data_IF_519771658161
#
_entry.id   IF_519771658161
#
_cell.length_a   1.000
_cell.length_b   1.000
_cell.length_c   1.000
_cell.angle_alpha   90.00
_cell.angle_beta   90.00
_cell.angle_gamma   90.00
#
_symmetry.space_group_name_H-M   'P 1'
#
loop_
_entity.id
_entity.type
_entity.pdbx_description
1 polymer ?
#
# COMPACT_ATOMS: atom_id res chain seq x y z
N UNK A 1 8.64 -15.94 -6.89
CA UNK A 1 8.40 -14.47 -7.89
C UNK A 1 9.03 -15.72 -9.74
N UNK A 2 9.98 -16.58 -9.52
CA UNK A 2 10.53 -17.31 -10.93
C UNK A 2 9.40 -17.92 -12.28
N UNK A 3 7.96 -18.60 -11.24
CA UNK A 3 7.67 -18.75 -11.85
C UNK A 3 6.62 -17.72 -12.47
N UNK A 4 6.09 -16.97 -11.71
CA UNK A 4 5.57 -16.10 -11.98
C UNK A 4 5.44 -15.36 -12.69
N UNK A 5 6.97 -14.98 -12.93
CA UNK A 5 7.52 -14.33 -14.07
C UNK A 5 7.72 -14.95 -15.55
N UNK A 6 7.58 -16.50 -15.55
CA UNK A 6 7.77 -17.36 -16.70
C UNK A 6 6.27 -17.54 -16.89
N UNK A 7 5.30 -17.15 -16.59
CA UNK A 7 4.00 -17.09 -16.77
C UNK A 7 3.72 -15.72 -18.18
N UNK A 8 3.90 -14.79 -17.77
CA UNK A 8 4.41 -13.39 -18.33
C UNK A 8 5.00 -12.51 -17.49
N UNK A 9 6.56 -12.53 -18.00
CA UNK A 9 7.34 -11.76 -17.42
C UNK A 9 7.17 -10.32 -17.30
N UNK A 10 7.14 -9.32 -18.35
CA UNK A 10 6.11 -7.97 -18.37
C UNK A 10 5.17 -7.72 -18.04
N UNK A 11 4.06 -8.40 -17.60
CA UNK A 11 2.87 -8.48 -16.81
C UNK A 11 3.22 -8.28 -15.80
N UNK A 12 4.11 -9.25 -15.33
CA UNK A 12 4.30 -9.25 -13.94
C UNK A 12 5.28 -8.08 -13.26
N UNK A 13 6.47 -7.47 -14.17
CA UNK A 13 7.08 -6.63 -13.55
C UNK A 13 5.98 -5.54 -13.86
N UNK A 14 5.10 -5.21 -14.73
CA UNK A 14 4.51 -3.77 -14.30
C UNK A 14 3.56 -4.20 -13.70
N UNK A 15 2.69 -4.49 -13.38
CA UNK A 15 2.02 -5.11 -11.85
C UNK A 15 2.61 -4.85 -10.40
N UNK A 16 4.17 -5.33 -10.52
CA UNK A 16 5.03 -4.80 -9.48
C UNK A 16 5.23 -3.76 -9.23
N UNK A 17 5.67 -3.14 -10.49
CA UNK A 17 5.84 -1.49 -10.57
C UNK A 17 4.94 -0.34 -10.19
N UNK A 18 3.37 -1.07 -10.35
CA UNK A 18 2.09 -0.43 -10.20
C UNK A 18 1.92 -0.61 -8.81
N UNK A 19 2.23 -1.71 -7.92
CA UNK A 19 2.01 -1.81 -6.50
C UNK A 19 3.08 -1.00 -5.84
N UNK A 20 3.92 -1.06 -6.39
CA UNK A 20 5.45 -0.03 -5.99
C UNK A 20 5.12 1.42 -5.94
N UNK A 21 4.63 1.87 -7.15
CA UNK A 21 4.35 3.27 -6.84
C UNK A 21 2.82 3.82 -5.71
N UNK A 22 2.25 2.45 -5.79
CA UNK A 22 1.14 2.57 -4.72
C UNK A 22 1.58 2.67 -3.36
N UNK A 23 2.76 1.59 -2.94
CA UNK A 23 3.05 1.53 -1.82
C UNK A 23 4.19 2.64 -1.45
N UNK A 24 4.95 3.62 -2.42
CA UNK A 24 5.64 4.85 -1.76
C UNK A 24 4.37 6.30 -1.63
N UNK A 25 3.21 5.88 -2.25
CA UNK A 25 2.06 6.87 -1.91
C UNK A 25 1.51 6.72 -0.56
N UNK A 26 1.01 5.45 -0.05
CA UNK A 26 0.98 5.24 1.62
C UNK A 26 2.04 5.19 2.14
N UNK A 27 2.85 5.29 1.78
CA UNK A 27 3.96 5.55 3.20
C UNK A 27 4.21 7.04 3.23
N UNK A 28 3.62 8.11 2.41
CA UNK A 28 3.87 9.47 2.18
C UNK A 28 1.94 9.36 2.86
N UNK A 29 0.95 8.93 2.79
CA UNK A 29 0.11 9.13 3.51
C UNK A 29 0.28 9.23 4.69
N UNK A 30 0.67 7.72 5.61
CA UNK A 30 0.95 7.34 6.88
C UNK A 30 1.87 8.56 7.39
N UNK A 31 2.28 8.91 6.46
CA UNK A 31 3.70 10.14 7.16
C UNK A 31 3.05 11.23 7.51
N UNK A 32 2.24 11.68 6.75
CA UNK A 32 0.88 12.93 6.64
C UNK A 32 0.56 12.74 7.64
N UNK A 33 -0.30 11.18 7.97
CA UNK A 33 -1.36 11.20 8.91
C UNK A 33 -0.61 11.23 10.43
N UNK A 34 0.63 10.16 10.39
CA UNK A 34 1.13 10.51 11.94
C UNK A 34 1.67 11.61 12.23
N UNK A 35 1.60 12.72 11.22
CA UNK A 35 2.01 14.27 11.41
C UNK A 35 1.05 14.95 11.96
N UNK A 36 0.09 14.92 11.11
CA UNK A 36 -1.28 15.52 11.42
C UNK A 36 -1.94 15.39 13.14
N UNK A 37 -2.08 13.83 13.29
CA UNK A 37 -2.50 13.06 14.26
C UNK A 37 -2.09 13.53 15.67
N UNK A 38 -0.44 13.88 14.90
CA UNK A 38 0.10 14.11 16.17
C UNK A 38 0.36 15.82 16.88
N UNK A 39 -0.30 16.00 16.25
CA UNK A 39 -1.18 17.88 15.93
C UNK A 39 -2.75 17.88 17.07
N UNK A 40 -2.84 16.65 17.19
CA UNK A 40 -4.26 16.94 18.12
C UNK A 40 -4.50 16.78 19.12
N UNK A 41 -5.23 17.83 19.76
CA UNK A 41 -5.78 17.41 20.75
C UNK A 41 -6.16 16.06 21.31
N UNK A 42 -6.76 15.19 20.94
CA UNK A 42 -7.67 14.19 21.16
C UNK A 42 -6.83 13.32 21.82
N UNK A 43 -6.90 12.80 22.87
CA UNK A 43 -6.27 11.67 23.75
C UNK A 43 -6.12 10.20 22.65
N UNK A 44 -7.60 10.17 22.43
CA UNK A 44 -8.46 8.95 21.51
C UNK A 44 -7.77 8.81 20.29
N UNK A 45 -7.04 9.81 19.53
CA UNK A 45 -6.62 9.85 18.17
C UNK A 45 -4.76 9.81 18.60
N UNK A 46 -4.12 10.13 19.76
CA UNK A 46 -2.93 10.23 20.03
C UNK A 46 -2.54 9.02 20.83
N UNK A 47 -3.48 8.18 21.08
CA UNK A 47 -3.49 6.71 21.17
C UNK A 47 -2.73 5.76 20.21
N UNK A 48 -3.55 6.08 18.94
CA UNK A 48 -3.47 5.83 17.58
C UNK A 48 -1.76 5.97 17.02
N UNK A 49 -1.28 6.68 17.52
CA UNK A 49 0.36 7.25 17.06
C UNK A 49 1.11 5.81 16.85
N UNK A 50 0.94 5.31 17.61
CA UNK A 50 2.35 3.56 17.97
C UNK A 50 1.89 3.21 16.58
N UNK A 51 0.60 2.20 16.45
CA UNK A 51 -0.10 1.54 15.42
C UNK A 51 0.05 2.39 14.25
N UNK A 52 0.11 3.08 13.94
CA UNK A 52 0.06 4.00 12.92
C UNK A 52 1.42 4.50 11.93
N UNK A 53 2.40 4.16 13.16
CA UNK A 53 3.89 4.39 12.75
C UNK A 53 4.26 2.83 12.09
N UNK A 54 3.99 2.00 12.85
CA UNK A 54 3.87 0.52 12.61
C UNK A 54 3.60 0.39 11.13
N UNK A 55 2.47 0.51 11.00
CA UNK A 55 1.93 0.59 9.86
C UNK A 55 2.63 1.09 8.44
N UNK A 56 3.15 2.61 9.23
CA UNK A 56 3.70 3.01 8.31
C UNK A 56 5.09 2.47 7.56
N UNK A 57 5.16 1.72 9.16
CA UNK A 57 6.98 0.72 8.59
C UNK A 57 6.48 -0.47 8.23
N UNK A 58 5.79 -0.77 7.87
CA UNK A 58 5.75 -2.21 7.45
C UNK A 58 5.51 -2.01 5.90
N UNK A 59 4.59 -0.66 5.74
CA UNK A 59 4.22 0.22 4.28
C UNK A 59 5.61 -0.01 3.53
N UNK A 60 6.87 0.79 4.25
CA UNK A 60 7.74 1.07 3.73
C UNK A 60 8.78 -0.31 3.29
N UNK A 61 8.42 -1.22 4.20
CA UNK A 61 9.22 -2.70 4.15
C UNK A 61 8.41 -3.46 2.75
N UNK A 62 7.07 -2.96 2.58
CA UNK A 62 6.46 -3.52 1.45
C UNK A 62 7.57 -3.26 0.05
N UNK A 63 7.51 -1.59 0.22
CA UNK A 63 8.12 -0.73 -0.87
C UNK A 63 9.60 -1.05 -1.41
N UNK A 64 10.27 -1.51 -0.11
CA UNK A 64 11.60 -1.62 -0.38
C UNK A 64 11.57 -3.32 -0.72
N UNK A 65 10.78 -4.43 -0.41
CA UNK A 65 10.78 -5.44 -1.05
C UNK A 65 10.63 -5.89 -2.13
N UNK A 66 9.15 -4.62 -2.66
CA UNK A 66 9.03 -4.73 -4.33
C UNK A 66 10.45 -4.10 -5.46
N UNK A 67 11.43 -3.23 -4.75
CA UNK A 67 12.03 -2.96 -5.03
C UNK A 67 13.05 -3.64 -5.74
N UNK A 68 13.03 -4.70 -4.89
CA UNK A 68 14.05 -6.05 -4.51
C UNK A 68 13.41 -6.55 -5.76
N UNK A 69 12.54 -7.37 -5.54
CA UNK A 69 11.79 -8.41 -6.76
C UNK A 69 11.86 -7.81 -7.75
N UNK A 70 11.48 -6.60 -8.50
CA UNK A 70 11.29 -5.65 -9.70
C UNK A 70 12.63 -5.97 -9.97
N UNK A 71 13.55 -5.59 -9.14
CA UNK A 71 15.33 -5.32 -10.00
C UNK A 71 15.85 -7.59 -9.76
N UNK A 72 15.09 -8.13 -9.17
CA UNK A 72 15.43 -9.51 -9.38
C UNK A 72 15.03 -10.35 -10.39
N UNK A 73 13.87 -9.93 -10.96
CA UNK A 73 13.48 -10.15 -12.46
C UNK A 73 14.08 -9.56 -13.50
N UNK A 74 14.91 -8.67 -13.51
CA UNK A 74 15.26 -7.78 -14.67
C UNK A 74 14.91 -6.66 -14.67
N UNK A 75 13.64 -5.98 -13.69
CA UNK A 75 12.79 -4.74 -14.45
C UNK A 75 13.85 -3.43 -13.96
N UNK A 76 13.13 -2.43 -14.07
CA UNK A 76 13.22 -1.11 -13.82
C UNK A 76 12.78 -0.56 -12.51
N UNK A 77 12.95 -0.69 -11.59
CA UNK A 77 12.14 0.01 -10.16
C UNK A 77 11.65 1.09 -9.95
N UNK A 78 12.14 1.98 -10.73
CA UNK A 78 12.00 3.89 -10.90
C UNK A 78 11.15 3.94 -12.90
N UNK A 79 11.01 2.95 -13.45
CA UNK A 79 10.57 3.24 -14.37
C UNK A 79 9.04 3.28 -14.29
N UNK A 80 8.65 4.19 -15.03
CA UNK A 80 7.02 4.56 -15.50
C UNK A 80 6.55 3.77 -16.37
N UNK A 81 6.14 2.49 -15.82
CA UNK A 81 5.02 1.72 -16.87
C UNK A 81 4.10 1.90 -17.03
N UNK A 82 3.09 1.38 -17.73
CA UNK A 82 1.85 1.40 -17.81
C UNK A 82 0.90 1.31 -16.59
N UNK A 83 0.89 0.27 -15.95
CA UNK A 83 -0.16 0.50 -14.53
C UNK A 83 0.35 1.14 -13.82
N UNK A 84 1.79 1.43 -13.55
CA UNK A 84 2.45 2.50 -12.43
C UNK A 84 1.75 3.95 -12.72
N UNK A 85 1.56 4.36 -14.18
CA UNK A 85 1.07 5.22 -14.42
C UNK A 85 -0.35 5.35 -14.38
N UNK A 86 -1.20 5.01 -14.16
CA UNK A 86 -2.27 4.54 -13.87
C UNK A 86 -2.88 4.82 -12.85
N UNK A 87 -2.40 3.55 -11.76
CA UNK A 87 -2.49 3.61 -10.36
C UNK A 87 -2.21 5.42 -9.57
N UNK A 88 -0.91 5.84 -10.20
CA UNK A 88 -0.60 7.32 -9.70
C UNK A 88 -1.95 8.32 -10.24
N UNK A 89 -2.43 8.29 -10.91
CA UNK A 89 -3.68 8.97 -11.71
C UNK A 89 -4.85 8.71 -10.34
N UNK A 90 -4.82 7.40 -10.67
CA UNK A 90 -6.38 6.64 -9.81
C UNK A 90 -5.86 7.03 -8.03
N UNK A 91 -5.27 7.34 -7.43
CA UNK A 91 -4.61 7.71 -6.02
C UNK A 91 -4.38 8.87 -5.99
N UNK A 92 -4.82 10.15 -7.17
CA UNK A 92 -4.34 10.90 -6.76
C UNK A 92 -5.46 11.95 -5.97
N UNK A 93 -6.98 11.69 -6.29
CA UNK A 93 -7.56 12.48 -5.16
C UNK A 93 -7.59 12.20 -3.59
N UNK A 94 -6.82 10.77 -3.65
CA UNK A 94 -6.54 10.52 -1.98
C UNK A 94 -5.26 10.92 -1.41
N UNK A 95 -4.33 10.90 -2.09
CA UNK A 95 -3.31 12.29 -2.25
C UNK A 95 -3.58 13.98 -2.23
N UNK A 96 -4.50 14.26 -2.60
CA UNK A 96 -4.84 15.17 -2.66
C UNK A 96 -5.61 15.98 -1.51
N UNK A 97 -6.46 15.08 -0.64
CA UNK A 97 -7.03 14.66 0.59
C UNK A 97 -5.95 14.82 2.09
N UNK A 98 -4.99 13.83 1.75
CA UNK A 98 -4.72 13.55 2.90
C UNK A 98 -3.20 14.20 3.26
N UNK A 99 -2.46 14.87 1.91
CA UNK A 99 -1.09 15.38 1.96
C UNK A 99 -1.30 16.76 1.94
N UNK A 100 -2.21 17.48 0.92
CA UNK A 100 -2.69 19.12 0.71
C UNK A 100 -3.79 19.83 0.91
N UNK A 101 -4.76 18.49 1.53
CA UNK A 101 -6.45 19.16 1.17
C UNK A 101 -6.40 19.41 2.78
N UNK A 102 -6.58 18.34 3.90
CA UNK A 102 -7.35 18.31 4.92
C UNK A 102 -6.75 18.73 6.40
N UNK A 103 -6.95 19.18 7.15
CA UNK A 103 -7.15 18.82 8.83
C UNK A 103 -8.02 17.96 10.13
N UNK A 104 -9.09 17.64 9.26
CA UNK A 104 -10.32 16.87 9.93
C UNK A 104 -9.58 15.63 9.93
N UNK A 105 -9.73 14.94 11.28
CA UNK A 105 -9.31 13.55 11.16
C UNK A 105 -10.16 12.29 10.51
N UNK A 106 -11.48 13.08 10.64
CA UNK A 106 -12.50 11.91 10.22
C UNK A 106 -12.41 11.98 8.43
N UNK A 107 -11.78 13.36 7.71
CA UNK A 107 -11.92 12.79 6.25
C UNK A 107 -10.46 12.46 5.90
N UNK A 108 -9.41 12.33 6.87
CA UNK A 108 -8.24 11.85 6.85
C UNK A 108 -8.03 10.43 6.76
N UNK A 109 -8.73 9.68 7.85
CA UNK A 109 -9.33 8.65 7.89
C UNK A 109 -10.26 7.77 7.10
N UNK A 110 -11.00 8.73 6.21
CA UNK A 110 -11.79 8.39 4.92
C UNK A 110 -11.14 8.22 3.97
N UNK A 111 -10.23 8.95 4.11
CA UNK A 111 -9.17 8.92 2.97
C UNK A 111 -8.72 7.67 2.50
N UNK A 112 -7.55 7.53 3.86
CA UNK A 112 -6.55 6.48 4.22
C UNK A 112 -7.73 5.12 3.93
N UNK A 113 -9.09 4.77 4.59
CA UNK A 113 -9.59 3.72 4.46
C UNK A 113 -10.08 3.62 2.77
N UNK A 114 -10.76 4.06 1.68
CA UNK A 114 -10.09 4.18 0.45
C UNK A 114 -9.17 3.52 0.22
N UNK A 115 -7.43 4.26 0.26
CA UNK A 115 -6.62 3.73 0.06
C UNK A 115 -6.19 2.04 0.62
N UNK A 116 -6.72 1.72 2.05
CA UNK A 116 -6.39 0.44 2.63
C UNK A 116 -7.43 -0.51 1.25
N UNK A 117 -8.41 0.07 0.96
CA UNK A 117 -9.21 -0.97 0.56
C UNK A 117 -9.04 -1.06 -0.93
N UNK A 118 -7.41 -0.29 -1.42
CA UNK A 118 -7.40 -0.70 -2.99
C UNK A 118 -6.23 -1.01 -2.62
N UNK A 119 -5.41 -1.09 -1.59
CA UNK A 119 -3.86 -2.35 -1.37
C UNK A 119 -4.53 -3.73 -1.21
N UNK A 120 -5.29 -3.77 -0.57
CA UNK A 120 -5.84 -4.93 -0.11
C UNK A 120 -6.54 -6.06 -1.23
N UNK A 121 -7.26 -4.97 -2.35
CA UNK A 121 -7.59 -5.65 -3.72
C UNK A 121 -5.53 -5.90 -4.42
N UNK A 122 -5.07 -4.94 -4.33
CA UNK A 122 -3.98 -5.00 -5.31
C UNK A 122 -2.92 -6.29 -4.68
N UNK A 123 -3.05 -6.77 -3.39
CA UNK A 123 -1.92 -7.85 -3.42
C UNK A 123 -2.92 -9.02 -2.79
N UNK A 124 -4.27 -8.76 -3.14
CA UNK A 124 -4.78 -10.06 -3.31
C UNK A 124 -4.73 -10.71 -4.78
N UNK A 125 -4.74 -10.12 -6.15
CA UNK A 125 -4.68 -9.77 -6.55
C UNK A 125 -3.20 -10.78 -7.26
N UNK A 126 -2.61 -10.25 -6.90
CA UNK A 126 -1.22 -10.58 -7.05
C UNK A 126 -1.17 -12.15 -6.35
N UNK A 127 -0.97 -12.38 -4.91
CA UNK A 127 -1.74 -13.20 -4.49
C UNK A 127 -2.05 -14.60 -5.35
N UNK A 128 -3.23 -14.23 -6.20
CA UNK A 128 -4.08 -15.23 -6.68
C UNK A 128 -3.61 -15.26 -8.23
N UNK A 129 -2.61 -14.55 -8.94
CA UNK A 129 -1.84 -14.99 -9.96
C UNK A 129 -0.26 -15.59 -9.59
N UNK A 130 0.09 -15.41 -8.28
CA UNK A 130 0.94 -16.57 -8.11
C UNK A 130 0.04 -17.73 -7.82
N UNK A 131 -0.74 -18.07 -7.30
CA UNK A 131 -1.80 -19.14 -6.95
C UNK A 131 -1.68 -20.01 -8.60
N UNK A 132 -2.52 -19.37 -9.56
CA UNK A 132 -2.18 -19.60 -11.09
C UNK A 132 -1.03 -20.05 -11.72
N UNK A 133 -0.07 -19.40 -11.23
CA UNK A 133 1.59 -19.56 -11.79
C UNK A 133 1.83 -20.79 -11.00
N UNK A 134 1.71 -21.61 -9.58
CA UNK A 134 1.98 -22.68 -8.93
C UNK A 134 3.45 -21.57 -8.07
N UNK A 135 3.33 -20.54 -8.02
CA UNK A 135 4.71 -19.99 -7.34
C UNK A 135 4.58 -19.73 -5.95
N UNK A 136 5.06 -21.00 -5.59
CA UNK A 136 4.86 -21.28 -3.55
C UNK A 136 5.50 -19.56 -2.99
N UNK A 137 6.54 -19.68 -3.13
CA UNK A 137 7.58 -18.25 -2.82
C UNK A 137 6.73 -17.23 -2.94
N UNK A 138 6.49 -16.43 -4.12
CA UNK A 138 5.44 -15.42 -4.86
C UNK A 138 4.18 -15.18 -3.49
N UNK A 139 3.68 -16.64 -3.54
CA UNK A 139 2.06 -16.79 -2.85
C UNK A 139 2.76 -16.80 -1.02
N UNK A 140 3.87 -16.88 -0.84
CA UNK A 140 3.49 -16.82 0.53
C UNK A 140 4.30 -15.28 0.88
N UNK A 141 5.32 -14.79 0.20
CA UNK A 141 5.44 -13.03 0.13
C UNK A 141 4.18 -12.50 -0.01
N UNK A 142 3.29 -12.65 -0.62
CA UNK A 142 2.19 -11.99 -1.20
C UNK A 142 0.94 -11.89 0.08
N UNK A 143 0.94 -13.23 0.34
CA UNK A 143 0.50 -14.07 1.40
C UNK A 143 0.24 -12.89 2.65
N UNK A 144 1.86 -12.60 3.23
CA UNK A 144 2.42 -12.15 4.38
C UNK A 144 1.98 -10.75 4.62
N UNK A 145 2.01 -10.14 3.22
CA UNK A 145 1.70 -8.56 3.24
C UNK A 145 0.22 -8.23 3.08
N UNK A 146 -0.99 -9.17 1.97
CA UNK A 146 -2.34 -9.03 2.23
C UNK A 146 -2.46 -8.92 3.95
N UNK A 147 -1.66 -10.02 4.46
CA UNK A 147 -2.74 -10.09 5.85
C UNK A 147 -1.82 -8.61 6.76
N UNK A 148 -1.01 -8.31 6.48
CA UNK A 148 -0.39 -6.97 7.07
C UNK A 148 -0.92 -5.88 6.66
N UNK A 149 -1.82 -5.67 5.48
CA UNK A 149 -2.81 -4.73 4.96
C UNK A 149 -4.15 -4.86 5.17
N UNK A 150 -4.48 -6.56 5.88
CA UNK A 150 -5.61 -6.49 6.11
C UNK A 150 -5.99 -6.07 7.80
N UNK A 151 -4.72 -5.93 8.46
CA UNK A 151 -4.94 -5.37 9.48
C UNK A 151 -4.44 -3.86 9.84
N UNK A 152 -4.18 -3.40 8.84
CA UNK A 152 -4.17 -1.61 8.35
C UNK A 152 -5.96 -1.11 8.09
N UNK A 153 -6.51 -2.23 7.43
CA UNK A 153 -8.29 -2.08 7.10
C UNK A 153 -8.79 -2.27 8.10
N UNK A 154 -8.60 -3.30 9.06
CA UNK A 154 -9.50 -3.35 10.10
C UNK A 154 -9.50 -2.26 11.53
N UNK A 155 -8.01 -1.73 11.51
CA UNK A 155 -7.62 -0.25 12.08
C UNK A 155 -8.89 1.09 11.72
N UNK A 156 -8.36 0.86 10.22
CA UNK A 156 -8.89 2.10 9.91
C UNK A 156 -10.22 2.10 9.71
N UNK A 157 -11.09 1.44 9.58
CA UNK A 157 -12.81 0.94 9.46
C UNK A 157 -12.94 0.80 10.96
N UNK A 158 -12.29 0.80 11.91
CA UNK A 158 -12.75 1.00 13.48
C UNK A 158 -12.68 2.60 13.37
N UNK A 159 -11.90 3.18 13.40
CA UNK A 159 -10.94 4.63 13.44
C UNK A 159 -12.71 5.38 12.64
N UNK A 160 -12.88 5.03 11.51
CA UNK A 160 -13.98 5.65 10.29
C UNK A 160 -15.21 5.72 11.39
N UNK A 161 -15.29 4.66 11.92
CA UNK A 161 -16.89 4.03 12.29
C UNK A 161 -17.04 5.07 14.14
N UNK A 162 -16.09 5.47 14.33
CA UNK A 162 -15.73 6.15 15.77
C UNK A 162 -15.74 7.46 15.58
N UNK A 163 -15.06 7.90 14.28
CA UNK A 163 -14.87 9.62 14.27
C UNK A 163 -16.56 10.28 13.51
#
# INVERSE_FOLDING_TARGET
>A
MKKLAQVNKDKAIDLLNERLTYERATVRLYDSIVEKIGRSADPGLLNLLGQLREYRDQEKEHEEWLEAQIRDLGGDAHAETEMSRLIAIESQGIREVVLDGDQNPTHLFHALLTAELVDNAGWQLLLELADEADDDEAREAFRKRLHEEEDHLILTRQVVERL
#
